data_IF_785557595037
#
_entry.id   IF_785557595037
#
_cell.length_a   1.000
_cell.length_b   1.000
_cell.length_c   1.000
_cell.angle_alpha   90.00
_cell.angle_beta   90.00
_cell.angle_gamma   90.00
#
_symmetry.space_group_name_H-M   'P 1'
#
loop_
_entity.id
_entity.type
_entity.pdbx_description
1 polymer ?
#
# COMPACT_ATOMS: atom_id res chain seq x y z
N UNK A 1 2.05 -7.11 7.64
CA UNK A 1 1.01 -7.48 6.24
C UNK A 1 0.34 -5.98 5.63
N UNK A 2 -0.41 -5.31 6.21
CA UNK A 2 -1.19 -4.43 5.98
C UNK A 2 0.42 -3.48 5.48
N UNK A 3 1.34 -3.15 5.67
CA UNK A 3 2.14 -2.13 5.42
C UNK A 3 3.03 -2.64 4.41
N UNK A 4 3.08 -4.01 4.00
CA UNK A 4 3.55 -5.04 3.25
C UNK A 4 2.82 -5.04 1.75
N UNK A 5 1.23 -4.34 1.50
CA UNK A 5 0.35 -4.28 0.76
C UNK A 5 -1.01 -5.83 0.78
N UNK A 6 -0.56 -6.26 1.72
CA UNK A 6 -1.98 -7.31 2.08
C UNK A 6 -3.36 -6.48 2.51
N UNK A 7 -3.81 -5.31 1.51
CA UNK A 7 -4.70 -4.81 1.78
C UNK A 7 -5.80 -4.66 0.39
N UNK A 8 -7.05 -5.03 0.42
CA UNK A 8 -7.91 -4.59 -0.79
C UNK A 8 -9.66 -4.36 -0.21
N UNK A 9 -10.06 -3.69 -1.14
CA UNK A 9 -11.67 -3.24 -0.60
C UNK A 9 -12.25 -4.35 -1.23
N UNK A 10 -13.17 -4.28 -0.16
CA UNK A 10 -14.70 -5.67 -0.30
C UNK A 10 -15.82 -4.83 -0.48
N UNK A 11 -16.51 -4.55 -1.79
CA UNK A 11 -18.02 -4.36 -1.84
C UNK A 11 -18.87 -4.95 -1.75
N UNK A 12 -19.78 -4.63 -0.88
CA UNK A 12 -21.16 -5.75 -0.76
C UNK A 12 -22.33 -4.31 -1.59
N UNK A 13 -23.19 -5.19 -2.02
CA UNK A 13 -24.27 -5.14 -2.75
C UNK A 13 -25.46 -5.85 -2.42
N UNK A 14 -26.68 -5.01 -2.47
CA UNK A 14 -27.65 -5.65 -2.33
C UNK A 14 -28.24 -6.71 -3.64
N UNK A 15 -28.99 -7.91 -3.49
CA UNK A 15 -29.43 -8.69 -4.52
C UNK A 15 -29.86 -8.00 -5.85
N UNK A 16 -30.89 -7.13 -5.38
CA UNK A 16 -31.63 -6.34 -6.58
C UNK A 16 -30.61 -4.98 -7.69
N UNK A 17 -29.39 -4.69 -6.84
CA UNK A 17 -28.54 -3.95 -7.08
C UNK A 17 -27.83 -3.89 -8.24
N UNK A 18 -27.86 -5.15 -8.46
CA UNK A 18 -27.34 -5.27 -10.36
C UNK A 18 -27.96 -5.78 -11.32
N UNK A 19 -29.45 -5.82 -11.15
CA UNK A 19 -30.96 -5.77 -12.16
C UNK A 19 -30.93 -3.76 -12.47
N UNK A 20 -30.50 -3.34 -11.93
CA UNK A 20 -30.88 -1.97 -12.02
C UNK A 20 -29.94 -1.08 -12.85
N UNK A 21 -28.73 -1.58 -13.07
CA UNK A 21 -27.73 -1.31 -14.01
C UNK A 21 -27.79 -0.67 -15.22
N UNK A 22 -29.36 0.18 -15.18
CA UNK A 22 -29.21 0.82 -16.41
C UNK A 22 -27.84 1.30 -17.30
N UNK A 23 -27.76 1.57 -18.67
CA UNK A 23 -26.10 1.52 -18.70
C UNK A 23 -25.91 2.92 -18.86
N UNK A 24 -26.13 4.24 -18.03
CA UNK A 24 -25.22 5.14 -17.65
C UNK A 24 -24.19 4.42 -16.47
N UNK A 25 -22.86 5.02 -16.95
CA UNK A 25 -21.59 4.39 -16.80
C UNK A 25 -21.52 5.58 -14.95
N UNK A 26 -21.51 4.84 -14.18
CA UNK A 26 -21.14 5.04 -13.09
C UNK A 26 -20.01 4.30 -12.56
N UNK A 27 -19.01 5.92 -12.47
CA UNK A 27 -17.36 5.67 -12.12
C UNK A 27 -17.54 5.23 -10.62
N UNK A 28 -17.01 3.92 -10.77
CA UNK A 28 -17.06 3.33 -9.24
C UNK A 28 -15.20 3.51 -8.79
N UNK A 29 -15.05 4.62 -8.02
CA UNK A 29 -13.44 4.34 -7.28
C UNK A 29 -13.49 3.80 -5.94
N UNK A 30 -12.64 3.25 -5.70
CA UNK A 30 -11.71 2.92 -4.45
C UNK A 30 -10.56 3.69 -4.16
N UNK A 31 -10.95 4.26 -3.30
CA UNK A 31 -9.50 5.15 -3.01
C UNK A 31 -8.87 4.77 -1.55
N UNK A 32 -7.67 4.75 -1.64
CA UNK A 32 -7.35 3.97 -0.10
C UNK A 32 -5.85 5.20 0.36
N UNK A 33 -6.04 5.94 1.25
CA UNK A 33 -5.15 6.91 2.31
C UNK A 33 -4.82 6.22 2.90
N UNK A 34 -3.66 5.99 2.70
CA UNK A 34 -2.97 5.07 3.74
C UNK A 34 -1.04 5.80 3.53
N UNK A 35 -0.22 5.90 4.66
CA UNK A 35 1.21 6.76 4.40
C UNK A 35 1.39 4.84 4.69
N UNK A 36 2.00 4.76 3.52
CA UNK A 36 2.69 2.92 3.51
C UNK A 36 3.80 3.27 4.04
N UNK A 37 4.71 2.86 5.22
CA UNK A 37 5.58 2.36 6.33
C UNK A 37 6.02 1.64 5.71
N UNK A 38 6.88 1.68 4.61
CA UNK A 38 7.64 0.54 4.60
C UNK A 38 8.93 -0.10 5.34
N UNK A 39 8.90 0.60 6.61
CA UNK A 39 9.76 0.69 7.74
C UNK A 39 9.51 -0.83 8.33
N UNK A 40 7.87 -1.07 8.08
CA UNK A 40 6.90 -1.90 9.26
C UNK A 40 6.70 -3.29 8.01
N UNK A 41 7.37 -2.95 6.89
CA UNK A 41 6.94 -4.13 6.22
C UNK A 41 8.00 -5.70 6.30
N UNK A 42 7.78 -6.65 5.97
CA UNK A 42 8.09 -7.91 5.80
C UNK A 42 9.26 -8.25 4.79
N UNK A 43 9.04 -7.12 4.01
CA UNK A 43 9.60 -7.50 2.95
C UNK A 43 11.59 -6.52 2.94
N UNK A 44 11.09 -5.40 4.37
CA UNK A 44 12.07 -4.31 4.85
C UNK A 44 13.37 -4.94 3.85
N UNK A 45 14.71 -5.75 4.92
CA UNK A 45 15.40 -6.49 4.55
C UNK A 45 15.89 -6.84 3.21
N UNK A 46 14.58 -7.67 2.69
CA UNK A 46 14.62 -7.80 1.38
C UNK A 46 15.25 -6.50 0.04
N UNK A 47 14.65 -5.56 0.58
CA UNK A 47 14.10 -4.41 -0.51
C UNK A 47 15.39 -3.45 -0.26
N UNK A 48 16.20 -3.43 1.00
CA UNK A 48 17.62 -2.63 1.52
C UNK A 48 18.71 -3.42 0.59
N UNK A 49 18.29 -5.08 0.47
CA UNK A 49 19.83 -5.53 -0.33
C UNK A 49 19.55 -5.64 -1.95
N UNK A 50 18.45 -5.22 -2.71
CA UNK A 50 17.94 -5.03 -3.88
C UNK A 50 18.24 -4.12 -4.34
N UNK A 51 17.42 -2.87 -3.31
CA UNK A 51 17.33 -1.81 -3.88
C UNK A 51 18.95 -0.76 -3.50
N UNK A 52 19.37 -0.73 -2.06
CA UNK A 52 20.42 0.07 -1.04
C UNK A 52 21.72 -0.28 -2.64
N UNK A 53 22.46 0.70 -2.54
CA UNK A 53 24.03 0.60 -3.52
C UNK A 53 24.87 0.27 -2.15
N UNK A 54 24.47 0.21 -1.04
CA UNK A 54 25.15 0.21 -0.09
C UNK A 54 24.61 -1.19 1.20
N UNK A 55 23.99 -2.00 1.18
CA UNK A 55 23.21 -2.67 2.25
C UNK A 55 23.98 -2.67 3.69
N UNK A 56 25.06 -2.74 3.46
CA UNK A 56 25.71 -2.50 5.08
C UNK A 56 25.97 -1.91 5.88
N UNK A 57 26.11 -0.61 4.70
CA UNK A 57 25.81 0.61 5.87
C UNK A 57 24.43 1.30 6.26
N UNK A 58 23.63 0.45 6.08
CA UNK A 58 21.95 1.20 6.29
C UNK A 58 21.61 1.10 7.77
N UNK A 59 21.70 2.02 8.29
CA UNK A 59 21.12 2.38 9.66
C UNK A 59 19.82 2.09 9.55
N UNK A 60 18.51 1.49 10.31
CA UNK A 60 17.36 0.84 10.06
C UNK A 60 16.50 2.05 11.01
N UNK A 61 17.58 2.65 11.94
CA UNK A 61 17.26 3.36 13.33
C UNK A 61 17.18 5.01 13.22
N UNK A 62 18.37 4.88 11.71
CA UNK A 62 18.62 6.29 11.15
C UNK A 62 16.97 7.37 10.89
N UNK A 63 16.54 8.48 11.65
CA UNK A 63 15.22 9.02 11.41
C UNK A 63 15.58 9.47 9.51
N UNK A 64 16.11 9.75 8.71
CA UNK A 64 16.18 10.42 7.81
C UNK A 64 15.79 8.68 6.71
N UNK A 65 16.39 7.83 7.15
CA UNK A 65 16.25 6.68 6.58
C UNK A 65 14.96 6.03 6.41
N UNK A 66 14.05 6.12 8.19
CA UNK A 66 12.96 6.06 8.27
C UNK A 66 11.83 6.70 7.82
N UNK A 67 12.35 8.22 7.54
CA UNK A 67 11.17 9.11 6.94
C UNK A 67 11.21 8.91 4.99
N UNK A 68 12.18 8.33 5.09
CA UNK A 68 12.85 7.64 3.20
C UNK A 68 11.49 6.56 2.67
N UNK A 69 11.06 5.82 4.01
CA UNK A 69 10.62 4.78 3.79
C UNK A 69 9.14 5.18 4.12
N UNK A 70 8.42 6.06 4.17
CA UNK A 70 6.89 6.47 4.58
C UNK A 70 6.76 7.34 3.24
N UNK A 71 6.11 6.20 2.73
CA UNK A 71 5.12 6.90 0.85
C UNK A 71 3.87 7.53 1.62
N UNK A 72 3.75 8.79 1.14
CA UNK A 72 2.74 9.39 1.05
C UNK A 72 1.92 9.17 -0.16
N UNK A 73 1.26 8.62 -0.58
CA UNK A 73 0.33 8.37 -1.91
C UNK A 73 -1.08 8.84 -1.66
#
# INVERSE_FOLDING_TARGET
DLYSGLIGTLIVCRRHYTEFFHPILKLEFSLLFLVFDENESWYIDDNIKTYSNHPEKVNKDDEEFRESNKMHG
#
